data_IF_198119261418
#
_entry.id   IF_198119261418
#
_cell.length_a   1.000
_cell.length_b   1.000
_cell.length_c   1.000
_cell.angle_alpha   90.00
_cell.angle_beta   90.00
_cell.angle_gamma   90.00
#
_symmetry.space_group_name_H-M   'P 1'
#
loop_
_entity.id
_entity.type
_entity.pdbx_description
1 polymer ?
#
# COMPACT_ATOMS: atom_id res chain seq x y z
N UNK A 1 1.31 -36.16 1.64
CA UNK A 1 2.81 -36.48 2.09
C UNK A 1 3.26 -35.14 2.11
N UNK A 2 3.12 -34.00 1.44
CA UNK A 2 3.63 -32.90 1.16
C UNK A 2 3.07 -32.01 2.69
N UNK A 3 1.91 -31.89 2.84
CA UNK A 3 1.36 -31.57 3.99
C UNK A 3 2.57 -31.66 5.45
N UNK A 4 2.99 -32.59 5.51
CA UNK A 4 3.81 -33.00 6.95
C UNK A 4 5.41 -32.62 6.63
N UNK A 5 5.83 -32.39 5.15
CA UNK A 5 7.18 -31.64 4.95
C UNK A 5 6.96 -30.28 5.88
N UNK A 6 5.68 -29.55 5.09
CA UNK A 6 5.56 -27.75 5.41
C UNK A 6 5.46 -27.33 6.74
N UNK A 7 4.80 -28.96 7.64
CA UNK A 7 4.32 -28.81 8.99
C UNK A 7 5.87 -28.46 9.83
N UNK A 8 6.61 -29.30 9.64
CA UNK A 8 7.46 -29.70 10.19
C UNK A 8 8.97 -28.59 9.64
N UNK A 9 8.76 -28.22 8.74
CA UNK A 9 9.21 -27.01 8.33
C UNK A 9 9.08 -25.30 9.35
N UNK A 10 7.58 -25.26 9.49
CA UNK A 10 7.12 -24.37 9.86
C UNK A 10 7.56 -24.61 11.40
N UNK A 11 7.18 -25.86 12.38
CA UNK A 11 7.82 -25.88 13.00
C UNK A 11 9.29 -25.45 14.13
N UNK A 12 10.07 -25.95 13.19
CA UNK A 12 11.71 -25.92 12.87
C UNK A 12 11.97 -24.08 12.90
N UNK A 13 10.85 -23.77 11.99
CA UNK A 13 11.47 -21.98 11.50
C UNK A 13 10.75 -21.23 12.99
N UNK A 14 9.65 -21.75 13.56
CA UNK A 14 9.30 -21.28 14.85
C UNK A 14 10.21 -21.31 15.67
N UNK A 15 10.59 -22.52 16.04
CA UNK A 15 11.59 -22.68 17.07
C UNK A 15 12.81 -21.84 17.50
N UNK A 16 13.55 -21.57 16.29
CA UNK A 16 14.55 -20.89 15.48
C UNK A 16 14.24 -19.38 15.64
N UNK A 17 13.16 -18.93 15.45
CA UNK A 17 12.38 -17.84 15.52
C UNK A 17 12.25 -17.32 17.18
N UNK A 18 11.66 -17.66 17.37
CA UNK A 18 11.46 -17.89 19.04
C UNK A 18 12.33 -17.83 19.95
N UNK A 19 13.72 -18.09 19.48
CA UNK A 19 14.98 -18.48 20.11
C UNK A 19 15.58 -17.02 19.84
N UNK A 20 15.62 -16.46 18.77
CA UNK A 20 16.38 -15.31 17.99
C UNK A 20 15.27 -13.86 18.54
N UNK A 21 13.95 -13.90 18.64
CA UNK A 21 13.61 -12.85 19.08
C UNK A 21 12.50 -12.32 20.31
N UNK A 22 12.56 -13.66 21.11
CA UNK A 22 12.30 -13.43 22.54
C UNK A 22 10.97 -13.10 22.82
N UNK A 23 10.33 -13.17 21.47
CA UNK A 23 9.17 -12.49 21.42
C UNK A 23 8.30 -14.10 20.26
N UNK A 24 7.30 -15.01 20.87
CA UNK A 24 6.62 -15.88 20.68
C UNK A 24 5.33 -15.26 19.55
N UNK A 25 4.94 -14.34 19.95
CA UNK A 25 3.80 -13.44 18.59
C UNK A 25 4.59 -12.63 17.73
N UNK A 26 5.56 -12.70 17.80
CA UNK A 26 6.50 -12.06 16.55
C UNK A 26 6.89 -12.97 15.77
N UNK A 27 7.68 -13.59 16.40
CA UNK A 27 8.42 -15.12 15.69
C UNK A 27 7.18 -15.78 14.62
N UNK A 28 6.06 -15.84 15.02
CA UNK A 28 4.75 -16.76 14.77
C UNK A 28 4.67 -15.78 13.43
N UNK A 29 4.65 -14.59 13.59
CA UNK A 29 3.89 -13.42 12.11
C UNK A 29 4.98 -13.38 11.49
N UNK A 30 6.77 -13.37 11.89
CA UNK A 30 7.73 -13.55 10.22
C UNK A 30 8.02 -15.17 10.17
N UNK A 31 7.41 -16.21 10.62
CA UNK A 31 7.31 -17.39 10.17
C UNK A 31 6.14 -17.42 9.10
N UNK A 32 5.33 -17.15 9.52
CA UNK A 32 3.69 -17.45 8.46
C UNK A 32 3.99 -16.65 7.30
N UNK A 33 4.62 -15.44 7.67
CA UNK A 33 4.89 -14.70 6.40
C UNK A 33 6.83 -15.35 5.64
N UNK A 34 7.49 -16.06 5.73
CA UNK A 34 8.13 -16.59 5.48
C UNK A 34 7.23 -17.88 4.90
N UNK A 35 6.65 -18.85 5.42
CA UNK A 35 6.28 -19.74 4.85
C UNK A 35 5.39 -19.14 3.71
N UNK A 36 4.31 -17.92 3.90
CA UNK A 36 3.39 -17.96 2.81
C UNK A 36 4.43 -17.38 1.30
N UNK A 37 5.66 -17.03 1.64
CA UNK A 37 6.43 -16.88 0.58
C UNK A 37 6.95 -18.01 -0.35
N UNK A 38 7.36 -18.95 0.46
CA UNK A 38 7.75 -20.65 0.48
C UNK A 38 6.73 -20.69 -0.84
N UNK A 39 5.80 -20.82 -0.34
CA UNK A 39 4.26 -21.65 -0.89
C UNK A 39 4.08 -20.76 -2.05
N UNK A 40 4.33 -19.41 -1.98
CA UNK A 40 3.89 -18.93 -3.26
C UNK A 40 4.65 -19.00 -4.41
N UNK A 41 6.03 -18.99 -3.94
CA UNK A 41 7.47 -19.30 -4.86
C UNK A 41 7.27 -20.35 -5.22
N UNK A 42 7.17 -21.61 -4.71
CA UNK A 42 7.66 -23.43 -4.85
C UNK A 42 6.21 -24.61 -4.82
N UNK A 43 4.89 -23.37 -4.76
CA UNK A 43 4.12 -24.63 -5.57
C UNK A 43 4.02 -24.63 -6.81
N UNK A 44 5.18 -24.30 -7.66
CA UNK A 44 5.65 -25.15 -8.95
C UNK A 44 6.59 -26.61 -8.84
N UNK A 45 7.31 -26.43 -7.47
CA UNK A 45 8.08 -27.41 -7.53
C UNK A 45 8.26 -28.63 -5.87
N UNK A 46 7.44 -28.93 -5.96
CA UNK A 46 7.71 -29.72 -4.58
C UNK A 46 9.09 -30.35 -3.76
N UNK A 47 9.80 -30.95 -4.68
CA UNK A 47 10.69 -31.85 -4.59
C UNK A 47 12.20 -31.54 -4.76
N UNK A 48 11.73 -29.98 -5.12
CA UNK A 48 13.48 -29.18 -4.78
C UNK A 48 14.25 -29.44 -3.36
N UNK A 49 15.62 -30.21 -3.18
CA UNK A 49 16.12 -30.55 -2.60
C UNK A 49 16.91 -28.75 -1.46
N UNK A 50 16.54 -27.44 -2.57
CA UNK A 50 16.90 -26.03 -2.12
C UNK A 50 15.78 -25.94 -1.38
N UNK A 51 14.94 -26.15 -1.24
CA UNK A 51 13.78 -25.37 0.13
C UNK A 51 14.05 -24.96 1.44
N UNK A 52 14.59 -26.00 1.97
CA UNK A 52 15.29 -25.61 3.24
C UNK A 52 16.30 -24.71 3.51
N UNK A 53 17.59 -24.91 2.51
CA UNK A 53 18.39 -23.88 2.33
C UNK A 53 17.91 -22.60 2.43
N UNK A 54 17.17 -22.24 1.37
CA UNK A 54 16.08 -21.07 0.98
C UNK A 54 15.59 -20.99 1.62
N UNK A 55 14.61 -21.63 2.52
CA UNK A 55 13.68 -21.25 3.80
C UNK A 55 14.68 -20.28 4.48
N UNK A 56 15.27 -21.11 5.18
CA UNK A 56 16.96 -20.37 6.35
C UNK A 56 17.01 -19.14 6.07
N UNK A 57 17.21 -18.64 4.63
CA UNK A 57 18.23 -17.85 3.98
C UNK A 57 16.93 -16.42 4.13
N UNK A 58 15.76 -16.97 3.59
CA UNK A 58 14.32 -15.82 4.02
C UNK A 58 14.00 -15.47 5.18
N UNK A 59 14.34 -16.87 5.94
CA UNK A 59 14.00 -16.65 7.82
C UNK A 59 15.18 -15.57 8.16
N UNK A 60 16.52 -16.04 7.85
CA UNK A 60 17.16 -15.06 8.49
C UNK A 60 17.17 -14.02 8.14
N UNK A 61 17.23 -13.52 6.67
CA UNK A 61 16.45 -11.82 6.25
C UNK A 61 15.68 -11.07 6.95
N UNK A 62 14.20 -11.81 6.88
CA UNK A 62 13.54 -11.42 7.60
C UNK A 62 13.93 -10.91 9.35
N UNK A 63 14.61 -12.13 10.02
CA UNK A 63 15.09 -12.06 11.38
C UNK A 63 15.99 -10.35 11.63
N UNK A 64 16.93 -10.68 10.41
CA UNK A 64 17.99 -9.69 10.78
C UNK A 64 16.91 -8.56 10.90
N UNK A 65 16.18 -8.57 10.15
CA UNK A 65 15.45 -6.77 9.78
C UNK A 65 14.89 -6.39 11.03
N UNK A 66 14.32 -7.54 11.07
CA UNK A 66 13.37 -7.29 12.68
C UNK A 66 13.99 -7.02 14.02
N UNK A 67 15.07 -7.90 14.38
CA UNK A 67 15.85 -7.30 14.98
C UNK A 67 16.15 -5.79 14.99
N UNK A 68 17.28 -5.48 13.84
CA UNK A 68 17.35 -4.45 13.65
C UNK A 68 16.19 -3.67 13.87
N UNK A 69 15.42 -3.35 13.59
CA UNK A 69 14.16 -2.48 13.58
C UNK A 69 13.77 -2.45 15.46
N UNK A 70 13.69 -3.58 15.79
CA UNK A 70 13.41 -3.80 17.54
C UNK A 70 14.96 -2.73 18.20
N UNK A 71 16.11 -2.67 17.31
CA UNK A 71 17.17 -1.71 17.61
C UNK A 71 17.08 -0.30 17.54
N UNK A 72 16.56 -0.61 16.36
CA UNK A 72 16.37 1.24 16.11
C UNK A 72 15.05 1.77 17.05
N UNK A 73 14.09 1.43 17.15
CA UNK A 73 12.88 1.30 17.91
C UNK A 73 13.30 1.92 19.21
N UNK A 74 13.82 1.00 19.91
CA UNK A 74 15.33 1.14 21.02
C UNK A 74 15.96 1.93 21.02
N UNK A 75 16.09 2.83 20.34
CA UNK A 75 17.54 3.84 20.15
C UNK A 75 18.86 4.05 19.81
N UNK A 76 19.00 2.83 19.21
CA UNK A 76 19.83 2.37 18.53
C UNK A 76 20.41 3.23 17.15
N UNK A 77 21.22 4.31 17.01
CA UNK A 77 21.74 4.96 16.00
C UNK A 77 22.37 4.03 14.83
N UNK A 78 23.01 3.13 15.00
CA UNK A 78 23.70 2.18 14.64
C UNK A 78 22.39 1.23 13.27
N UNK A 79 21.43 0.78 14.33
CA UNK A 79 20.87 -0.18 13.85
C UNK A 79 19.22 0.58 13.29
N UNK A 80 19.28 1.95 13.12
CA UNK A 80 18.19 3.23 12.67
C UNK A 80 18.87 3.34 11.62
N UNK A 81 19.93 3.74 11.55
CA UNK A 81 20.98 3.83 10.23
C UNK A 81 20.20 2.71 8.77
N UNK A 82 21.34 1.30 9.79
CA UNK A 82 21.08 0.10 9.09
C UNK A 82 19.84 0.03 8.54
N UNK A 83 18.50 -0.03 9.54
CA UNK A 83 17.12 -0.13 9.34
C UNK A 83 16.63 0.32 8.20
N UNK A 84 16.91 1.83 7.82
CA UNK A 84 16.05 2.74 7.12
C UNK A 84 16.94 2.40 5.91
N UNK A 85 18.41 2.75 5.89
CA UNK A 85 19.22 2.21 4.33
C UNK A 85 18.47 0.62 3.51
N UNK A 86 18.30 -0.41 4.67
CA UNK A 86 17.51 -1.36 4.14
C UNK A 86 16.35 -1.08 3.77
N UNK A 87 15.62 -0.23 4.64
CA UNK A 87 14.40 -0.11 3.66
C UNK A 87 13.79 0.47 2.55
N UNK A 88 15.00 1.09 2.62
CA UNK A 88 15.08 2.48 1.50
C UNK A 88 15.50 1.70 -0.04
N UNK A 89 15.97 0.32 -0.11
CA UNK A 89 16.64 -0.39 -0.77
C UNK A 89 15.34 -1.52 -1.67
N UNK A 90 15.06 -1.73 -0.06
CA UNK A 90 13.45 -2.18 -0.68
C UNK A 90 12.15 -1.76 -1.33
N UNK A 91 12.14 -0.11 -0.95
CA UNK A 91 11.28 0.56 -1.16
C UNK A 91 11.37 0.82 -2.92
N UNK A 92 12.42 1.37 -3.04
CA UNK A 92 13.37 1.92 -4.87
C UNK A 92 12.94 0.24 -5.36
N UNK A 93 13.55 -1.10 -4.65
CA UNK A 93 13.28 -2.08 -5.51
C UNK A 93 11.38 -2.47 -5.62
N UNK A 94 10.40 -1.81 -4.55
CA UNK A 94 9.50 -2.49 -4.85
C UNK A 94 9.16 -0.86 -6.09
N UNK A 95 9.41 0.30 -5.72
CA UNK A 95 8.67 1.15 -6.39
C UNK A 95 9.33 0.63 -8.11
N UNK A 96 10.23 0.24 -8.47
CA UNK A 96 10.87 -0.22 -10.04
C UNK A 96 10.03 -0.75 -10.32
N UNK A 97 9.63 -2.46 -9.58
CA UNK A 97 9.17 -3.02 -10.05
C UNK A 97 7.49 -2.94 -10.34
N UNK A 98 6.95 -2.15 -9.78
CA UNK A 98 5.58 -1.43 -9.97
C UNK A 98 5.75 -0.53 -11.07
N UNK A 99 6.36 -0.22 -11.94
CA UNK A 99 7.09 0.89 -13.36
C UNK A 99 5.67 1.69 -13.68
N UNK A 100 5.43 2.42 -12.01
CA UNK A 100 4.44 3.30 -11.99
C UNK A 100 5.21 5.34 -12.22
N UNK A 101 6.47 4.79 -11.82
CA UNK A 101 7.48 6.23 -12.39
C UNK A 101 8.54 6.31 -13.03
N UNK A 102 9.10 7.15 -13.47
CA UNK A 102 10.28 7.06 -14.09
C UNK A 102 11.24 7.52 -13.13
N UNK A 103 12.42 6.77 -13.38
CA UNK A 103 13.86 5.96 -12.84
C UNK A 103 13.84 7.60 -11.56
N UNK A 104 13.70 8.63 -12.53
CA UNK A 104 14.33 10.45 -11.39
C UNK A 104 13.24 10.32 -10.47
N UNK A 105 11.71 10.09 -10.52
CA UNK A 105 11.12 10.13 -9.85
C UNK A 105 10.73 9.33 -8.53
N UNK A 106 11.69 7.44 -8.84
CA UNK A 106 11.65 6.76 -7.71
C UNK A 106 12.19 7.52 -6.72
N UNK A 107 13.37 8.19 -6.72
CA UNK A 107 14.53 8.22 -5.63
C UNK A 107 13.45 9.76 -4.72
N UNK A 108 12.68 10.03 -5.32
CA UNK A 108 12.11 11.11 -4.55
C UNK A 108 10.97 10.68 -3.97
N UNK A 109 10.18 9.95 -4.20
CA UNK A 109 8.90 9.14 -4.18
C UNK A 109 9.11 8.33 -2.41
N UNK A 110 10.49 7.61 -3.07
CA UNK A 110 11.47 6.68 -1.69
C UNK A 110 12.14 7.90 -0.37
N UNK A 111 12.54 8.98 -0.84
CA UNK A 111 12.59 10.23 0.09
C UNK A 111 11.36 10.48 0.79
N UNK A 112 10.31 11.11 -0.08
CA UNK A 112 9.15 11.12 1.00
C UNK A 112 8.63 10.35 1.59
N UNK A 113 9.19 8.90 1.43
CA UNK A 113 8.04 7.90 2.02
C UNK A 113 9.13 7.56 3.65
N UNK A 114 10.71 7.62 3.00
CA UNK A 114 11.02 7.54 4.73
C UNK A 114 10.70 8.76 5.73
N UNK A 115 10.46 9.90 5.09
CA UNK A 115 10.62 11.24 6.06
C UNK A 115 9.18 10.64 6.76
N UNK A 116 8.12 10.09 5.96
CA UNK A 116 7.03 9.79 6.88
C UNK A 116 7.07 8.65 7.38
N UNK A 117 8.00 7.59 7.51
CA UNK A 117 7.89 6.71 7.97
C UNK A 117 8.95 6.88 9.07
N UNK A 118 9.81 7.63 8.87
CA UNK A 118 10.51 8.24 10.10
C UNK A 118 10.27 8.72 11.22
N UNK A 119 9.14 9.98 10.88
CA UNK A 119 8.11 9.90 12.09
C UNK A 119 6.94 9.41 12.47
N UNK A 120 6.73 8.03 12.18
CA UNK A 120 5.75 6.98 12.73
C UNK A 120 6.30 5.85 13.37
N UNK A 121 7.84 5.68 13.07
CA UNK A 121 8.40 4.00 12.70
C UNK A 121 8.58 3.76 14.81
N UNK A 122 8.78 4.88 15.99
CA UNK A 122 8.97 4.31 17.01
C UNK A 122 7.83 4.23 17.54
N UNK A 123 6.05 4.48 17.03
CA UNK A 123 4.58 4.51 17.82
C UNK A 123 4.14 3.54 17.03
N UNK A 124 4.59 3.23 15.79
CA UNK A 124 3.46 2.27 15.26
C UNK A 124 4.00 0.78 16.13
N UNK A 125 2.42 -0.12 16.26
CA UNK A 125 2.82 -1.10 16.59
C UNK A 125 2.05 -2.23 15.25
N UNK A 126 2.08 -1.89 14.00
CA UNK A 126 2.04 -2.91 12.82
C UNK A 126 3.36 -3.02 12.29
N UNK A 127 3.78 -3.96 11.33
CA UNK A 127 4.44 -4.18 10.70
C UNK A 127 5.55 -3.26 10.19
N UNK A 128 5.96 -2.74 10.36
CA UNK A 128 6.53 -1.81 9.25
C UNK A 128 7.17 -1.86 7.90
N UNK A 129 7.06 -2.79 7.48
CA UNK A 129 7.15 -3.10 6.17
C UNK A 129 6.04 -2.55 5.43
N UNK A 130 4.90 -3.64 5.36
CA UNK A 130 3.41 -3.20 5.03
C UNK A 130 3.06 -2.05 5.14
N UNK A 131 3.55 -1.01 6.38
CA UNK A 131 2.97 0.75 6.51
C UNK A 131 3.50 1.46 5.36
N UNK A 132 5.63 0.93 5.06
CA UNK A 132 6.49 1.85 4.19
C UNK A 132 5.42 1.60 2.91
N UNK A 133 5.44 0.38 2.76
CA UNK A 133 4.67 0.01 1.15
C UNK A 133 3.56 0.68 1.08
N UNK A 134 2.19 0.72 1.97
CA UNK A 134 1.14 1.63 1.66
C UNK A 134 1.68 3.35 1.50
N UNK A 135 2.53 3.60 2.37
CA UNK A 135 2.94 4.86 2.61
C UNK A 135 3.27 5.10 0.94
N UNK A 136 4.51 4.70 0.35
CA UNK A 136 4.83 4.72 -1.02
C UNK A 136 4.37 4.60 -2.14
N UNK A 137 2.70 3.53 -2.23
CA UNK A 137 1.78 3.82 -2.54
C UNK A 137 1.00 5.06 -3.22
N UNK A 138 0.97 5.60 -1.79
CA UNK A 138 -0.09 6.70 -1.49
C UNK A 138 0.84 7.66 -2.26
N UNK A 139 2.10 7.97 -1.90
CA UNK A 139 3.05 9.30 -2.22
C UNK A 139 3.12 8.99 -4.00
N UNK A 140 3.61 7.69 -4.53
CA UNK A 140 3.75 7.41 -6.06
C UNK A 140 2.67 8.10 -6.71
N UNK A 141 1.01 7.34 -6.17
CA UNK A 141 -0.04 8.07 -6.66
C UNK A 141 -0.28 9.18 -6.91
N UNK A 142 0.04 10.32 -5.92
CA UNK A 142 0.42 11.96 -5.59
C UNK A 142 1.15 12.56 -6.86
N UNK A 143 2.27 11.59 -6.95
CA UNK A 143 3.98 12.09 -8.03
C UNK A 143 2.56 11.73 -9.54
N UNK A 144 1.71 10.57 -9.43
CA UNK A 144 1.35 10.16 -10.58
C UNK A 144 0.09 11.55 -11.10
N UNK A 145 -0.72 11.91 -10.29
CA UNK A 145 -1.64 12.81 -10.08
C UNK A 145 -1.18 14.25 -10.57
N UNK A 146 0.12 14.88 -9.84
CA UNK A 146 0.80 15.61 -9.99
C UNK A 146 1.33 15.77 -11.35
N UNK A 147 2.04 15.00 -12.04
CA UNK A 147 2.08 14.68 -13.74
C UNK A 147 1.34 15.21 -14.25
N UNK A 148 0.13 14.33 -14.17
CA UNK A 148 -1.04 14.11 -14.88
C UNK A 148 -1.57 15.52 -15.31
N UNK A 149 -2.08 16.61 -14.22
CA UNK A 149 -2.07 17.71 -13.92
C UNK A 149 -1.32 18.89 -14.75
N UNK A 150 0.00 18.58 -14.95
CA UNK A 150 1.17 19.13 -15.08
C UNK A 150 0.88 19.30 -16.81
N UNK A 151 0.86 18.19 -16.98
CA UNK A 151 1.00 17.25 -18.37
C UNK A 151 -0.40 17.93 -19.25
N UNK A 152 -1.23 17.73 -18.62
CA UNK A 152 -3.18 18.37 -19.08
C UNK A 152 -2.81 20.32 -18.91
N UNK A 153 -1.82 20.80 -18.12
CA UNK A 153 -1.60 22.30 -17.95
C UNK A 153 -0.90 22.95 -19.37
N UNK A 154 -0.02 22.19 -20.06
CA UNK A 154 0.89 22.42 -20.22
C UNK A 154 0.25 22.06 -21.99
N UNK A 155 -0.97 21.24 -21.89
CA UNK A 155 -1.48 21.25 -23.49
C UNK A 155 -2.19 22.38 -23.78
N UNK A 156 -2.81 22.78 -23.04
CA UNK A 156 -3.70 23.97 -22.36
C UNK A 156 -2.92 25.21 -22.74
N UNK A 157 -1.89 25.79 -21.97
CA UNK A 157 -1.29 26.61 -22.25
C UNK A 157 -0.52 26.95 -23.64
N UNK A 158 -0.38 25.86 -24.68
CA UNK A 158 -0.05 26.14 -26.03
C UNK A 158 -1.87 26.56 -27.35
N UNK A 159 -3.03 26.31 -26.43
CA UNK A 159 -3.92 26.90 -26.78
C UNK A 159 -4.85 28.14 -26.80
N UNK A 160 -3.94 28.98 -25.96
CA UNK A 160 -4.30 30.39 -25.81
C UNK A 160 -5.54 30.59 -25.47
N UNK A 161 -5.80 29.80 -24.47
CA UNK A 161 -7.36 30.03 -23.79
C UNK A 161 -7.21 30.87 -22.44
N UNK A 162 -7.02 32.07 -22.14
CA UNK A 162 -6.81 32.96 -21.52
C UNK A 162 -8.14 32.30 -19.92
N UNK A 163 -9.18 31.78 -20.69
CA UNK A 163 -10.18 31.42 -19.43
C UNK A 163 -10.34 29.93 -18.89
N UNK A 164 -9.56 29.52 -19.49
CA UNK A 164 -9.30 27.77 -19.18
C UNK A 164 -7.68 28.03 -18.52
N UNK A 165 -6.86 29.08 -18.26
CA UNK A 165 -6.48 28.89 -17.31
C UNK A 165 -6.21 29.63 -16.48
N UNK A 166 -7.67 30.32 -16.16
CA UNK A 166 -7.64 31.13 -14.90
C UNK A 166 -8.62 29.89 -14.08
N UNK A 167 -9.30 29.12 -14.91
CA UNK A 167 -10.24 27.91 -13.95
C UNK A 167 -9.43 26.96 -13.44
N UNK A 168 -8.04 26.34 -14.27
CA UNK A 168 -7.11 25.72 -13.55
C UNK A 168 -6.28 26.20 -12.79
N UNK A 169 -6.20 27.84 -12.53
CA UNK A 169 -5.56 27.82 -11.31
C UNK A 169 -5.95 28.01 -10.25
N UNK A 170 -7.12 28.52 -10.47
CA UNK A 170 -8.47 28.20 -9.08
C UNK A 170 -8.76 26.65 -8.76
N UNK A 171 -8.52 25.80 -9.45
CA UNK A 171 -8.60 24.40 -9.46
C UNK A 171 -7.18 24.02 -8.77
N UNK A 172 -6.22 24.92 -8.82
CA UNK A 172 -4.94 24.50 -8.60
C UNK A 172 -4.32 25.49 -7.45
N UNK A 173 -4.99 26.15 -6.77
CA UNK A 173 -4.39 27.42 -5.70
C UNK A 173 -5.84 27.00 -4.86
N UNK A 174 -6.70 26.51 -4.91
CA UNK A 174 -7.79 25.59 -3.64
C UNK A 174 -7.35 24.94 -2.80
N UNK A 175 -6.61 23.97 -3.78
CA UNK A 175 -5.85 22.88 -2.72
C UNK A 175 -5.06 23.00 -1.80
N UNK A 176 -4.30 24.09 -1.45
CA UNK A 176 -3.79 24.61 -0.45
C UNK A 176 -4.34 25.29 0.72
N UNK A 177 -5.63 26.49 0.70
CA UNK A 177 -6.22 26.72 1.85
C UNK A 177 -7.65 26.03 1.57
N UNK A 178 -8.37 25.39 0.93
CA UNK A 178 -9.52 24.94 1.14
C UNK A 178 -9.84 23.97 1.84
N UNK A 179 -8.47 22.94 1.74
CA UNK A 179 -8.67 21.96 2.77
C UNK A 179 -8.57 21.81 4.18
N UNK A 180 -8.39 23.03 4.74
CA UNK A 180 -7.52 23.82 6.27
C UNK A 180 -9.00 23.40 7.37
N UNK A 181 -10.51 23.48 6.85
CA UNK A 181 -11.58 23.89 7.97
C UNK A 181 -12.36 22.40 7.38
N UNK A 182 -12.16 21.47 6.97
CA UNK A 182 -13.55 20.43 6.76
C UNK A 182 -13.03 19.16 7.90
N UNK A 183 -13.88 19.52 9.16
CA UNK A 183 -13.66 18.40 9.92
C UNK A 183 -14.01 17.19 9.59
N UNK A 184 -12.90 16.40 10.04
CA UNK A 184 -12.97 15.31 9.01
C UNK A 184 -13.93 13.92 9.52
N UNK A 185 -14.69 14.57 10.79
CA UNK A 185 -15.32 13.57 11.15
C UNK A 185 -16.94 14.51 10.67
N UNK A 186 -16.76 15.18 10.05
CA UNK A 186 -18.16 15.65 9.01
C UNK A 186 -18.10 15.15 7.79
N UNK A 187 -16.48 14.99 7.24
CA UNK A 187 -16.65 14.35 6.31
C UNK A 187 -17.09 12.97 6.14
N UNK A 188 -16.56 12.65 7.46
CA UNK A 188 -16.37 10.82 7.32
C UNK A 188 -18.28 10.57 7.31
N UNK A 189 -19.20 11.60 8.05
CA UNK A 189 -20.29 11.37 8.41
C UNK A 189 -21.18 11.95 6.96
N UNK A 190 -20.72 12.77 6.02
CA UNK A 190 -21.69 13.02 4.98
C UNK A 190 -21.15 11.68 4.22
N UNK A 191 -19.68 11.39 3.93
CA UNK A 191 -19.63 9.87 3.23
C UNK A 191 -20.14 8.70 3.72
N UNK A 192 -20.60 8.37 4.52
CA UNK A 192 -21.93 7.47 5.26
C UNK A 192 -22.71 7.84 5.20
N UNK A 193 -23.58 8.92 4.83
CA UNK A 193 -24.53 9.05 4.84
C UNK A 193 -24.82 8.90 3.43
N UNK A 194 -23.69 9.66 2.13
CA UNK A 194 -23.74 8.53 0.79
C UNK A 194 -23.80 7.57 0.67
N UNK A 195 -23.07 6.96 1.28
CA UNK A 195 -23.00 5.19 1.11
C UNK A 195 -24.28 4.52 1.33
N UNK A 196 -25.36 5.18 2.94
CA UNK A 196 -26.33 4.39 3.01
C UNK A 196 -27.51 4.69 2.19
N UNK A 197 -26.96 5.81 1.30
CA UNK A 197 -28.35 6.36 0.25
C UNK A 197 -27.90 5.16 -0.76
N UNK A 198 -27.42 4.91 -1.08
CA UNK A 198 -26.87 3.50 -2.22
C UNK A 198 -27.38 2.56 -2.35
N UNK A 199 -27.70 1.83 -3.67
CA UNK A 199 -28.10 1.20 -3.25
C UNK A 199 -27.41 -0.44 -2.90
N UNK A 200 -28.21 -1.36 -2.36
CA UNK A 200 -27.84 -2.96 -1.78
C UNK A 200 -26.09 -3.08 -2.74
N UNK A 201 -26.51 -3.40 -3.66
CA UNK A 201 -25.38 -4.08 -4.62
C UNK A 201 -24.31 -2.87 -5.08
N UNK A 202 -24.30 -1.88 -4.74
CA UNK A 202 -23.60 -0.89 -4.83
C UNK A 202 -22.87 -0.19 -3.70
N UNK A 203 -23.53 -0.54 -2.34
CA UNK A 203 -22.59 -0.81 -1.25
C UNK A 203 -22.10 -2.03 -1.01
N UNK A 204 -22.29 -3.03 -1.45
CA UNK A 204 -21.56 -4.57 -1.41
C UNK A 204 -20.23 -4.13 -2.30
N UNK A 205 -20.72 -3.44 -3.22
CA UNK A 205 -19.44 -3.51 -4.16
C UNK A 205 -18.34 -2.39 -3.65
N UNK A 206 -19.23 -1.29 -3.23
CA UNK A 206 -18.03 -0.20 -2.74
C UNK A 206 -16.98 -1.00 -1.12
N UNK A 207 -18.20 -2.08 -0.58
CA UNK A 207 -17.29 -2.38 0.66
C UNK A 207 -15.75 -3.36 0.25
N UNK A 208 -16.05 -4.00 -0.88
CA UNK A 208 -14.85 -5.21 -1.78
C UNK A 208 -13.91 -4.24 -1.98
N UNK A 209 -14.71 -2.92 -2.58
CA UNK A 209 -13.51 -2.32 -2.83
C UNK A 209 -12.40 -1.19 -1.56
N UNK A 210 -13.25 -0.96 -0.55
CA UNK A 210 -13.07 -0.38 0.51
C UNK A 210 -11.77 -1.13 1.23
N UNK A 211 -11.89 -2.70 1.27
CA UNK A 211 -10.88 -3.65 1.51
C UNK A 211 -9.83 -4.31 0.81
N UNK A 212 -9.88 -3.63 -0.11
CA UNK A 212 -8.67 -3.84 -1.39
C UNK A 212 -8.89 -4.86 -2.09
N UNK A 213 -10.21 -5.16 -1.60
CA UNK A 213 -10.85 -6.19 -2.65
C UNK A 213 -10.28 -5.61 -4.46
N UNK A 214 -9.87 -6.51 -5.08
CA UNK A 214 -9.13 -6.37 -6.66
C UNK A 214 -10.99 -6.78 -7.38
N UNK A 215 -10.78 -6.94 -8.82
CA UNK A 215 -11.45 -7.13 -9.66
C UNK A 215 -12.48 -8.51 -9.60
N UNK A 216 -11.16 -9.77 -9.26
CA UNK A 216 -11.81 -10.54 -9.44
C UNK A 216 -12.45 -10.99 -8.07
N UNK A 217 -12.53 -10.62 -7.04
CA UNK A 217 -13.16 -10.47 -5.82
C UNK A 217 -14.40 -9.98 -5.59
N UNK A 218 -14.36 -8.97 -6.82
CA UNK A 218 -15.83 -7.88 -7.18
C UNK A 218 -16.13 -9.38 -7.95
N UNK A 219 -16.25 -9.76 -8.70
CA UNK A 219 -16.71 -10.62 -9.88
C UNK A 219 -17.10 -12.12 -9.15
N UNK A 220 -16.11 -12.14 -8.14
CA UNK A 220 -16.84 -13.79 -7.34
C UNK A 220 -18.24 -13.63 -6.20
N UNK A 221 -18.21 -12.17 -6.16
CA UNK A 221 -19.28 -11.54 -5.20
C UNK A 221 -20.47 -11.22 -6.37
N UNK A 222 -20.66 -10.72 -7.50
CA UNK A 222 -21.63 -10.57 -8.85
C UNK A 222 -21.67 -11.46 -10.11
N UNK A 223 -21.71 -13.00 -9.84
CA UNK A 223 -21.21 -14.04 -10.70
C UNK A 223 -21.93 -13.70 -12.25
N UNK A 224 -23.39 -13.33 -12.12
CA UNK A 224 -24.22 -12.93 -12.93
C UNK A 224 -23.98 -11.65 -13.67
N UNK A 225 -23.16 -10.91 -13.57
CA UNK A 225 -23.07 -9.55 -14.12
C UNK A 225 -21.74 -9.47 -14.82
N UNK A 226 -22.00 -9.07 -16.47
CA UNK A 226 -21.03 -8.54 -17.44
C UNK A 226 -20.01 -8.08 -16.54
N UNK A 227 -18.29 -8.27 -17.06
CA UNK A 227 -17.59 -7.58 -16.45
C UNK A 227 -17.45 -5.97 -16.72
N UNK A 228 -17.80 -5.63 -17.96
CA UNK A 228 -18.31 -4.26 -18.41
C UNK A 228 -19.07 -3.30 -17.60
N UNK A 229 -20.36 -4.10 -17.37
CA UNK A 229 -21.06 -3.81 -16.22
C UNK A 229 -20.75 -3.01 -15.05
N UNK A 230 -19.93 -4.18 -14.29
CA UNK A 230 -19.37 -4.00 -13.04
C UNK A 230 -18.21 -2.59 -13.31
N UNK A 231 -17.24 -2.46 -14.55
CA UNK A 231 -16.55 -1.53 -14.25
C UNK A 231 -17.17 -0.21 -14.87
N UNK A 232 -18.38 0.16 -15.29
CA UNK A 232 -19.55 1.18 -15.33
C UNK A 232 -19.88 1.50 -14.05
N UNK A 233 -19.99 0.61 -14.00
CA UNK A 233 -21.09 0.53 -11.63
C UNK A 233 -19.71 1.33 -10.68
N UNK A 234 -18.74 0.72 -10.90
CA UNK A 234 -17.34 1.15 -10.51
C UNK A 234 -16.94 2.88 -10.18
N UNK A 235 -17.27 3.31 -11.70
CA UNK A 235 -17.16 3.97 -12.15
C UNK A 235 -18.23 5.34 -11.80
N UNK A 236 -19.16 5.04 -11.99
CA UNK A 236 -20.52 5.52 -11.59
C UNK A 236 -20.57 5.92 -10.22
N UNK A 237 -20.26 4.31 -9.38
CA UNK A 237 -20.01 4.83 -7.39
C UNK A 237 -18.65 5.99 -7.40
N UNK A 238 -17.61 6.12 -8.20
CA UNK A 238 -16.71 6.84 -8.00
C UNK A 238 -17.38 8.06 -8.47
N UNK A 239 -17.54 8.54 -8.97
CA UNK A 239 -18.36 9.90 -10.33
C UNK A 239 -19.56 10.89 -8.61
N UNK A 240 -20.50 9.44 -8.25
CA UNK A 240 -21.07 9.92 -7.45
C UNK A 240 -20.66 10.36 -6.01
N UNK A 241 -19.45 9.62 -5.68
CA UNK A 241 -18.84 9.88 -4.21
C UNK A 241 -17.94 11.13 -4.24
N UNK A 242 -17.27 11.67 -5.59
CA UNK A 242 -16.72 13.06 -6.12
C UNK A 242 -17.74 13.80 -6.19
N UNK A 243 -19.24 13.72 -6.34
CA UNK A 243 -20.26 14.57 -6.47
C UNK A 243 -20.11 14.82 -4.89
N UNK A 244 -19.95 14.21 -4.14
CA UNK A 244 -20.23 14.89 -2.62
C UNK A 244 -19.09 14.88 -2.00
N UNK A 245 -17.82 14.75 -2.62
CA UNK A 245 -16.83 15.52 -2.34
C UNK A 245 -16.67 17.25 -2.96
N UNK A 246 -17.16 17.44 -3.76
CA UNK A 246 -17.35 18.24 -4.60
C UNK A 246 -18.42 19.34 -4.02
N UNK A 247 -19.08 18.89 -3.83
CA UNK A 247 -20.47 19.74 -2.95
C UNK A 247 -19.86 19.85 -1.79
N UNK A 248 -18.80 19.99 -0.98
CA UNK A 248 -18.07 20.00 0.20
C UNK A 248 -17.16 21.17 -0.41
N UNK A 249 -16.85 21.77 -1.30
CA UNK A 249 -15.72 22.63 -1.29
C UNK A 249 -13.87 21.79 -1.51
N UNK A 250 -14.16 20.76 -1.99
CA UNK A 250 -12.70 19.58 -2.33
C UNK A 250 -12.82 19.25 -3.44
#
# INVERSE_FOLDING_TARGET
>A
MQTNKFEKLHERLLTLATHKLRDSALAKAVVDDTMYQLRTTFLKNPDDSGLIPRAMQILDEKLHHQLTFEAAKTGSKPAEAQFFETLRLRLIATANAARMLEPTMVEDAVQDTLIVVSEKYKTIDTPIIPFAQKVLKFITMNHMRKKKSLTFSSQLSESGDESTQEFIDRMLHDDHDASEHVNANQLKERLLRAVSRMKADDKQLFSILLESGDRQDVLAVFPDVNPNTIDARIRRLREKLRDVLVDLGM
#
